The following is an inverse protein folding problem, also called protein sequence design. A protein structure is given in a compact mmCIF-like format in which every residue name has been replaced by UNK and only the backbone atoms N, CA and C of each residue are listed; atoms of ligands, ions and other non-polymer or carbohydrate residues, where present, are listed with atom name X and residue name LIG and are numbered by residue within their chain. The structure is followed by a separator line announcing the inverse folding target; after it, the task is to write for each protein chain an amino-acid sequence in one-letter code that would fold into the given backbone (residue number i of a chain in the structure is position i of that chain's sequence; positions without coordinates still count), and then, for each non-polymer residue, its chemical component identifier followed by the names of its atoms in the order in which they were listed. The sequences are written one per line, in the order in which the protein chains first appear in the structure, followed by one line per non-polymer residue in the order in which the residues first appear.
data_IF_076856283090
#
_entry.id   IF_076856283090
#
_cell.length_a   1.000
_cell.length_b   1.000
_cell.length_c   1.000
_cell.angle_alpha   90.00
_cell.angle_beta   90.00
_cell.angle_gamma   90.00
#
_symmetry.space_group_name_H-M   'P 1'
#
loop_
_entity.id
_entity.type
_entity.pdbx_description
1 polymer ?
#
# COMPACT_ATOMS: atom_id res chain seq x y z
N UNK A 1 -60.33 15.55 32.03
CA UNK A 1 -59.68 15.78 30.84
C UNK A 1 -58.38 14.47 30.60
N UNK A 2 -58.52 13.75 29.74
CA UNK A 2 -57.56 12.94 29.05
C UNK A 2 -56.72 13.26 28.17
N UNK A 3 -55.12 13.76 28.60
CA UNK A 3 -54.65 14.32 27.19
C UNK A 3 -54.12 13.27 26.50
N UNK A 4 -54.94 13.03 24.95
CA UNK A 4 -53.93 11.90 24.46
C UNK A 4 -52.63 12.53 24.19
N UNK A 5 -51.31 11.40 24.64
CA UNK A 5 -50.33 11.71 24.04
C UNK A 5 -49.85 10.61 23.16
N UNK A 6 -50.15 11.24 21.63
CA UNK A 6 -49.75 10.47 20.27
C UNK A 6 -48.14 9.76 20.45
N UNK A 7 -47.97 9.18 20.05
CA UNK A 7 -46.56 8.14 19.57
C UNK A 7 -45.60 8.64 18.78
N UNK A 8 -44.64 9.22 19.23
CA UNK A 8 -43.66 9.75 18.20
C UNK A 8 -42.67 8.34 17.68
N UNK A 9 -43.00 8.44 16.86
CA UNK A 9 -42.50 7.82 16.04
C UNK A 9 -40.71 8.20 16.03
N UNK A 10 -40.29 7.28 15.89
CA UNK A 10 -38.03 7.99 15.38
C UNK A 10 -38.44 8.05 13.84
N UNK A 11 -38.14 8.68 13.72
CA UNK A 11 -37.95 9.05 12.22
C UNK A 11 -36.77 8.43 11.85
N UNK A 12 -36.25 7.53 11.49
CA UNK A 12 -35.00 6.47 10.92
C UNK A 12 -34.49 7.70 9.95
N UNK A 13 -33.77 8.14 10.30
CA UNK A 13 -32.51 9.13 8.88
C UNK A 13 -32.10 7.88 8.36
N UNK A 14 -32.90 7.03 7.02
CA UNK A 14 -31.87 5.96 6.80
C UNK A 14 -30.83 7.14 5.78
N UNK A 15 -29.73 7.28 6.16
CA UNK A 15 -29.07 7.75 4.70
C UNK A 15 -28.59 6.78 4.13
N UNK A 16 -28.87 7.00 2.80
CA UNK A 16 -28.57 5.98 1.38
C UNK A 16 -27.22 5.63 1.51
N UNK A 17 -26.73 4.24 2.38
CA UNK A 17 -25.31 4.00 2.16
C UNK A 17 -24.59 4.47 0.36
N UNK A 18 -25.07 4.89 -0.52
CA UNK A 18 -24.76 4.68 -1.38
C UNK A 18 -24.35 6.65 -2.17
N UNK A 19 -25.07 6.80 -1.05
CA UNK A 19 -25.12 8.78 -1.06
C UNK A 19 -23.49 9.19 -0.62
N UNK A 20 -22.56 9.69 -2.38
CA UNK A 20 -21.40 10.27 -1.53
C UNK A 20 -20.12 9.31 -2.55
N UNK A 21 -20.47 7.84 -2.74
CA UNK A 21 -19.66 6.77 -3.85
C UNK A 21 -20.25 7.64 -5.21
N UNK A 22 -18.78 7.57 -5.42
CA UNK A 22 -18.25 7.39 -6.96
C UNK A 22 -17.99 6.06 -7.80
N UNK A 23 -18.64 5.74 -8.75
CA UNK A 23 -18.39 4.61 -9.61
C UNK A 23 -16.87 4.57 -10.27
N UNK A 24 -15.69 3.53 -9.61
CA UNK A 24 -15.04 3.48 -10.81
C UNK A 24 -15.01 1.79 -11.19
N UNK A 25 -14.88 2.20 -12.80
CA UNK A 25 -14.86 1.41 -13.35
C UNK A 25 -13.29 0.60 -13.73
N UNK A 26 -13.11 -0.27 -13.43
CA UNK A 26 -11.43 -0.87 -13.87
C UNK A 26 -11.77 -1.18 -15.34
N UNK A 27 -10.83 -0.40 -16.31
CA UNK A 27 -11.11 -0.80 -17.65
C UNK A 27 -9.73 -1.85 -17.62
N UNK A 28 -9.70 -2.70 -18.40
CA UNK A 28 -8.73 -3.93 -19.04
C UNK A 28 -7.88 -4.77 -17.52
N UNK A 29 -9.38 -5.36 -17.03
CA UNK A 29 -8.97 -5.56 -15.47
C UNK A 29 -8.03 -6.66 -15.89
N UNK A 30 -6.66 -6.86 -14.82
CA UNK A 30 -5.70 -8.10 -15.06
C UNK A 30 -6.12 -8.77 -13.75
N UNK A 31 -6.39 -9.75 -13.36
CA UNK A 31 -6.39 -10.45 -11.48
C UNK A 31 -4.65 -11.04 -12.08
N UNK A 32 -4.42 -10.42 -10.38
CA UNK A 32 -2.96 -10.75 -9.86
C UNK A 32 -2.81 -12.28 -9.67
N UNK A 33 -3.42 -13.16 -10.02
CA UNK A 33 -3.67 -14.39 -9.42
C UNK A 33 -3.90 -15.10 -10.99
N UNK A 34 -3.26 -16.42 -11.01
CA UNK A 34 -3.84 -17.38 -11.93
C UNK A 34 -5.12 -17.74 -11.87
N UNK A 35 -6.01 -17.81 -12.65
CA UNK A 35 -7.79 -18.18 -12.64
C UNK A 35 -7.64 -19.20 -13.17
N UNK A 36 -8.83 -20.20 -12.94
CA UNK A 36 -9.59 -21.07 -14.27
C UNK A 36 -10.75 -20.23 -15.29
N UNK A 37 -10.73 -20.87 -16.40
CA UNK A 37 -11.81 -20.35 -17.28
C UNK A 37 -12.63 -19.67 -16.32
N UNK A 38 -13.69 -20.34 -16.10
CA UNK A 38 -14.59 -20.52 -15.44
C UNK A 38 -14.29 -19.51 -14.15
N UNK A 39 -13.71 -19.18 -13.70
CA UNK A 39 -13.43 -18.25 -12.23
C UNK A 39 -13.20 -17.30 -12.51
N UNK A 40 -12.25 -16.43 -14.41
CA UNK A 40 -11.94 -15.35 -13.87
C UNK A 40 -12.74 -14.38 -14.31
N UNK A 41 -14.00 -14.89 -15.33
CA UNK A 41 -15.10 -13.88 -15.99
C UNK A 41 -16.02 -13.15 -14.29
N UNK A 42 -15.84 -14.29 -13.28
CA UNK A 42 -16.68 -14.13 -12.23
C UNK A 42 -15.43 -13.20 -11.17
N UNK A 43 -14.50 -13.28 -11.24
CA UNK A 43 -13.54 -12.60 -10.37
C UNK A 43 -13.13 -11.30 -11.32
N UNK A 44 -13.20 -11.06 -12.37
CA UNK A 44 -12.94 -9.39 -13.27
C UNK A 44 -14.02 -8.78 -12.78
N UNK A 45 -15.25 -9.55 -12.87
CA UNK A 45 -16.74 -8.83 -12.61
C UNK A 45 -16.52 -8.08 -10.87
N UNK A 46 -16.15 -9.30 -10.59
CA UNK A 46 -15.82 -8.27 -8.53
C UNK A 46 -15.03 -7.42 -8.62
N UNK A 47 -14.56 -7.49 -9.17
CA UNK A 47 -13.10 -6.19 -8.81
C UNK A 47 -13.26 -5.46 -10.12
N UNK A 48 -13.81 -4.86 -11.16
CA UNK A 48 -13.72 -4.59 -12.31
C UNK A 48 -14.77 -3.02 -11.97
N UNK A 49 -15.49 -3.37 -11.01
CA UNK A 49 -16.60 -2.11 -10.43
C UNK A 49 -16.92 -2.28 -9.10
N UNK A 50 -16.53 -1.07 -8.82
CA UNK A 50 -16.09 -0.30 -7.57
C UNK A 50 -16.53 1.00 -7.13
N UNK A 51 -17.14 1.11 -5.46
CA UNK A 51 -18.40 2.40 -5.66
C UNK A 51 -16.86 3.00 -4.79
N UNK A 52 -16.05 3.83 -5.06
CA UNK A 52 -15.06 4.55 -4.01
C UNK A 52 -15.36 5.81 -3.49
N UNK A 53 -14.99 5.61 -2.21
CA UNK A 53 -15.63 6.29 -1.19
C UNK A 53 -14.14 7.70 -1.30
N UNK A 54 -14.56 8.82 -1.75
CA UNK A 54 -13.21 9.90 -2.33
C UNK A 54 -12.66 10.74 -1.17
N UNK A 55 -14.30 10.30 0.09
CA UNK A 55 -13.66 11.51 1.15
C UNK A 55 -12.63 10.27 2.02
N UNK A 56 -12.11 8.96 1.95
CA UNK A 56 -11.07 8.13 2.34
C UNK A 56 -9.82 8.76 1.86
N UNK A 57 -9.51 9.23 0.90
CA UNK A 57 -8.82 9.54 -0.23
C UNK A 57 -7.26 9.98 0.14
N UNK A 58 -6.19 8.73 0.44
CA UNK A 58 -4.82 9.46 1.15
C UNK A 58 -3.74 9.42 -0.49
N UNK A 59 -3.08 10.15 -0.19
CA UNK A 59 -1.98 10.41 -1.22
C UNK A 59 -0.66 10.34 -0.48
N UNK A 60 -0.13 9.40 -1.67
CA UNK A 60 1.37 8.84 -1.32
C UNK A 60 2.38 9.48 -2.45
N UNK A 61 3.47 9.49 -2.76
CA UNK A 61 4.27 9.36 -3.24
C UNK A 61 3.72 10.07 -4.76
N UNK A 62 3.57 9.05 -5.41
CA UNK A 62 3.09 8.99 -6.86
C UNK A 62 1.39 8.54 -7.52
N UNK A 63 0.85 8.25 -6.16
CA UNK A 63 -0.29 7.70 -5.98
C UNK A 63 -0.78 8.19 -4.98
N UNK A 64 -2.57 7.97 -5.15
CA UNK A 64 -3.57 8.02 -4.43
C UNK A 64 -4.25 6.70 -4.38
N UNK A 65 -4.97 6.56 -2.95
CA UNK A 65 -5.39 5.42 -2.14
C UNK A 65 -6.30 5.82 -1.60
N UNK A 66 -7.60 5.50 -2.41
CA UNK A 66 -9.31 5.29 -1.71
C UNK A 66 -9.58 4.26 -1.46
N UNK A 67 -10.47 3.93 -0.46
CA UNK A 67 -11.33 3.10 -0.25
C UNK A 67 -12.59 3.12 -0.94
N UNK A 68 -12.98 1.59 -1.30
CA UNK A 68 -14.08 1.66 -2.07
C UNK A 68 -14.95 -0.19 -1.82
N UNK A 69 -15.73 0.22 -2.50
CA UNK A 69 -16.54 -1.67 -1.91
C UNK A 69 -16.64 -1.73 -3.25
N UNK A 70 -16.66 -3.14 -3.50
CA UNK A 70 -17.31 -3.58 -4.77
C UNK A 70 -18.58 -4.31 -4.98
N UNK A 71 -19.31 -4.95 -5.71
CA UNK A 71 -20.72 -4.95 -5.77
C UNK A 71 -21.27 -6.38 -4.87
N UNK A 72 -20.61 -7.17 -4.23
CA UNK A 72 -20.42 -7.34 -3.13
C UNK A 72 -20.46 -7.08 -1.63
N UNK A 73 -20.44 -5.69 -1.36
CA UNK A 73 -20.14 -5.06 -0.24
C UNK A 73 -18.76 -5.48 0.46
N UNK A 74 -17.67 -6.31 -0.53
CA UNK A 74 -16.44 -6.08 0.15
C UNK A 74 -15.63 -4.63 0.01
N UNK A 75 -14.99 -4.40 1.20
CA UNK A 75 -14.11 -3.30 1.21
C UNK A 75 -12.64 -3.71 0.37
N UNK A 76 -12.34 -2.55 -0.44
CA UNK A 76 -10.90 -2.76 -1.15
C UNK A 76 -9.81 -1.55 -0.95
N UNK A 77 -8.93 -1.58 -1.16
CA UNK A 77 -8.26 -0.45 -1.69
C UNK A 77 -7.74 -0.66 -3.26
N UNK A 78 -8.29 1.05 -3.52
CA UNK A 78 -7.93 1.40 -4.88
C UNK A 78 -7.07 2.45 -5.11
N UNK A 79 -5.76 2.00 -5.40
CA UNK A 79 -4.61 2.85 -5.67
C UNK A 79 -4.62 3.41 -7.03
N UNK A 80 -4.32 4.29 -7.50
CA UNK A 80 -4.19 5.01 -8.44
C UNK A 80 -3.19 6.10 -8.65
N UNK A 81 -2.30 5.83 -9.88
CA UNK A 81 -1.54 6.54 -10.00
C UNK A 81 -1.69 7.84 -10.23
N UNK A 82 -0.75 8.85 -9.67
CA UNK A 82 -0.93 10.29 -10.33
C UNK A 82 0.02 10.84 -11.07
N UNK A 83 -0.48 11.54 -12.44
CA UNK A 83 0.06 12.00 -13.39
C UNK A 83 0.49 13.30 -12.81
N UNK A 84 2.02 13.57 -13.44
CA UNK A 84 2.16 14.71 -13.67
C UNK A 84 1.13 15.69 -14.48
N UNK A 85 1.29 16.76 -14.39
CA UNK A 85 0.52 17.87 -14.74
C UNK A 85 1.16 18.54 -16.14
N UNK A 86 0.35 18.69 -17.67
CA UNK A 86 1.14 19.49 -18.47
C UNK A 86 1.66 20.27 -18.41
N UNK A 87 1.12 21.47 -17.28
CA UNK A 87 1.69 23.17 -17.17
C UNK A 87 2.60 23.17 -16.24
N UNK A 88 3.39 22.29 -15.72
CA UNK A 88 4.39 21.78 -15.13
C UNK A 88 5.50 21.35 -16.01
N UNK A 89 5.41 21.82 -17.65
CA UNK A 89 6.72 21.41 -18.30
C UNK A 89 6.27 22.37 -19.61
N UNK A 90 7.54 23.47 -20.23
CA UNK A 90 7.81 23.40 -21.28
C UNK A 90 7.44 22.81 -22.83
N UNK A 91 7.94 21.69 -22.44
CA UNK A 91 7.97 20.75 -23.77
C UNK A 91 7.57 19.85 -23.55
N UNK A 92 6.87 18.82 -24.48
CA UNK A 92 6.09 18.42 -24.51
C UNK A 92 7.08 16.81 -24.22
N UNK A 93 7.95 16.61 -24.73
CA UNK A 93 8.68 14.94 -24.45
C UNK A 93 9.36 15.29 -23.51
N UNK A 94 9.61 16.28 -22.69
CA UNK A 94 10.04 16.29 -21.21
C UNK A 94 8.98 15.38 -20.44
N UNK A 95 7.47 15.83 -20.68
CA UNK A 95 6.31 15.67 -19.83
C UNK A 95 5.85 14.22 -20.43
N UNK A 96 6.05 13.70 -21.49
CA UNK A 96 5.66 12.29 -21.96
C UNK A 96 7.06 11.39 -21.07
N UNK A 97 7.65 11.94 -21.35
CA UNK A 97 9.20 10.98 -20.52
C UNK A 97 9.09 11.28 -19.09
N UNK A 98 8.53 11.76 -18.56
CA UNK A 98 8.24 11.78 -17.02
C UNK A 98 6.93 10.74 -17.24
N UNK A 99 6.12 10.91 -17.56
CA UNK A 99 4.61 10.22 -17.28
C UNK A 99 4.91 8.67 -17.61
N UNK A 100 5.90 8.49 -18.46
CA UNK A 100 6.56 6.95 -18.54
C UNK A 100 7.12 6.27 -17.59
N UNK A 101 7.92 7.37 -16.85
CA UNK A 101 8.81 6.51 -16.23
C UNK A 101 7.70 6.70 -14.78
N UNK A 102 6.78 7.58 -14.52
CA UNK A 102 5.83 6.90 -13.43
C UNK A 102 5.15 5.92 -13.57
N UNK A 103 4.43 5.52 -15.04
CA UNK A 103 4.03 4.27 -14.98
C UNK A 103 4.30 3.15 -15.05
N UNK A 104 5.80 3.45 -15.43
CA UNK A 104 6.84 2.49 -15.44
C UNK A 104 7.25 1.74 -13.85
N UNK A 105 7.69 2.85 -13.14
CA UNK A 105 7.01 2.65 -11.25
C UNK A 105 6.41 2.42 -10.76
N UNK A 106 5.35 3.10 -11.37
CA UNK A 106 4.24 2.12 -10.87
C UNK A 106 3.50 0.70 -11.17
N UNK A 107 4.13 0.11 -12.28
CA UNK A 107 3.89 -1.26 -12.85
C UNK A 107 4.84 -1.96 -11.94
N UNK A 108 6.35 -1.67 -11.59
CA UNK A 108 7.37 -1.91 -10.91
C UNK A 108 6.73 -2.31 -9.32
N UNK A 109 6.18 -1.13 -8.86
CA UNK A 109 5.41 -1.44 -7.61
C UNK A 109 4.39 -2.55 -7.64
N UNK A 110 3.57 -2.98 -8.91
CA UNK A 110 2.20 -3.89 -8.69
C UNK A 110 3.23 -5.19 -8.52
N UNK A 111 4.45 -5.33 -9.43
CA UNK A 111 4.89 -6.62 -9.52
C UNK A 111 5.36 -6.99 -8.30
N UNK A 112 6.09 -5.85 -7.44
CA UNK A 112 6.79 -6.51 -6.12
C UNK A 112 5.34 -6.52 -5.44
N UNK A 113 4.65 -6.09 -5.30
CA UNK A 113 3.69 -6.36 -4.19
C UNK A 113 2.71 -7.75 -4.74
N UNK A 114 2.80 -7.82 -6.26
CA UNK A 114 2.07 -9.59 -6.58
C UNK A 114 3.19 -10.15 -6.28
N UNK A 115 4.38 -10.70 -6.09
CA UNK A 115 5.59 -11.39 -5.54
C UNK A 115 5.20 -11.79 -4.14
N UNK A 116 4.77 -10.66 -3.34
CA UNK A 116 4.43 -10.68 -1.91
C UNK A 116 2.70 -11.11 -1.30
N UNK A 117 2.04 -10.87 -2.41
CA UNK A 117 1.09 -10.88 -2.25
C UNK A 117 0.66 -12.55 -1.59
N UNK A 118 -0.42 -13.14 -0.74
CA UNK A 118 -0.73 -13.61 -0.48
C UNK A 118 -0.15 -14.52 1.02
N UNK A 119 1.12 -13.89 1.38
CA UNK A 119 1.95 -13.71 2.84
C UNK A 119 1.50 -13.01 3.80
N UNK A 120 1.82 -13.62 4.94
CA UNK A 120 0.98 -12.61 6.20
C UNK A 120 1.74 -11.58 6.03
N UNK A 121 1.07 -10.64 6.37
CA UNK A 121 1.65 -9.26 6.76
C UNK A 121 1.84 -8.47 5.64
N UNK A 122 1.31 -8.81 4.62
CA UNK A 122 1.22 -8.13 3.32
C UNK A 122 0.10 -8.42 2.80
N UNK A 123 -0.70 -6.36 2.13
CA UNK A 123 -1.87 -6.83 1.84
C UNK A 123 -2.05 -8.39 0.50
N UNK A 124 -3.34 -8.65 0.34
CA UNK A 124 -3.76 -8.99 -0.81
C UNK A 124 -3.46 -8.32 -2.17
N UNK A 125 -3.38 -8.47 -2.95
CA UNK A 125 -3.73 -8.09 -4.52
C UNK A 125 -4.40 -8.61 -5.39
N UNK A 126 -5.69 -7.89 -5.79
CA UNK A 126 -6.99 -8.20 -6.51
C UNK A 126 -6.26 -8.06 -7.67
N UNK A 127 -5.74 -7.05 -8.44
CA UNK A 127 -5.36 -6.83 -10.07
C UNK A 127 -4.59 -5.85 -9.83
N UNK A 128 -4.38 -5.47 -11.64
CA UNK A 128 -4.42 -4.18 -12.26
C UNK A 128 -5.28 -4.15 -13.14
N UNK A 129 -5.61 -2.19 -13.60
CA UNK A 129 -6.24 -1.84 -14.71
C UNK A 129 -6.27 -0.95 -14.91
N UNK A 130 -7.12 0.00 -15.55
CA UNK A 130 -7.05 1.93 -15.72
C UNK A 130 -8.27 2.10 -14.94
N UNK A 131 -8.33 3.39 -14.12
CA UNK A 131 -9.40 3.97 -14.28
C UNK A 131 -9.89 5.55 -14.91
N UNK A 132 -10.63 5.77 -15.63
CA UNK A 132 -10.57 7.15 -16.53
C UNK A 132 -8.89 7.18 -17.67
N UNK A 133 -8.39 6.18 -17.93
CA UNK A 133 -7.26 6.15 -18.61
C UNK A 133 -5.82 6.16 -17.97
N UNK A 134 -6.27 5.79 -16.65
CA UNK A 134 -4.53 5.88 -15.53
C UNK A 134 -4.51 4.74 -14.88
N UNK A 135 -3.49 4.61 -14.70
CA UNK A 135 -3.13 3.29 -14.14
C UNK A 135 -3.63 3.09 -12.25
N UNK A 136 -4.21 2.02 -12.25
CA UNK A 136 -4.97 1.26 -10.92
C UNK A 136 -4.41 0.13 -10.41
N UNK A 137 -4.53 -0.46 -9.57
CA UNK A 137 -4.26 -1.22 -8.26
C UNK A 137 -5.40 -1.61 -7.83
N UNK A 138 -5.88 -2.35 -7.57
CA UNK A 138 -6.86 -3.10 -6.60
C UNK A 138 -6.56 -3.94 -5.95
N UNK A 139 -6.37 -3.77 -4.17
CA UNK A 139 -5.90 -4.56 -3.41
C UNK A 139 -6.79 -4.84 -2.32
N UNK A 140 -6.71 -5.27 -1.31
CA UNK A 140 -7.28 -5.56 0.46
C UNK A 140 -7.38 -3.97 0.69
N UNK A 141 -8.56 -4.05 1.18
CA UNK A 141 -8.20 -2.99 2.73
C UNK A 141 -8.13 -3.35 3.61
N UNK A 142 -6.74 -2.88 4.23
CA UNK A 142 -6.18 -3.50 5.77
C UNK A 142 -7.10 -2.79 6.73
N UNK A 143 -8.09 -3.06 7.21
CA UNK A 143 -8.97 -2.86 8.70
C UNK A 143 -7.82 -2.97 9.36
N UNK A 144 -7.64 -1.50 10.09
CA UNK A 144 -6.49 -0.94 11.56
C UNK A 144 -6.18 0.53 10.98
N UNK A 145 -5.26 0.15 11.90
CA UNK A 145 -3.93 2.06 11.83
C UNK A 145 -2.86 1.80 11.84
N UNK A 146 -2.43 2.57 11.09
CA UNK A 146 -0.64 2.85 10.97
C UNK A 146 -0.07 2.64 12.24
N UNK A 147 1.21 2.41 12.77
CA UNK A 147 1.67 2.86 13.96
C UNK A 147 1.96 4.36 14.04
N UNK A 148 2.21 5.14 12.96
CA UNK A 148 2.06 6.56 12.84
C UNK A 148 0.83 7.10 14.11
N UNK A 149 -0.24 6.58 13.68
CA UNK A 149 -1.48 6.97 14.28
C UNK A 149 -1.83 6.21 15.62
N UNK A 150 -0.98 4.70 16.10
CA UNK A 150 -1.32 4.67 16.89
C UNK A 150 -0.33 4.85 18.21
N UNK A 151 0.63 5.97 17.55
CA UNK A 151 1.84 6.03 18.55
C UNK A 151 1.25 7.14 19.74
N UNK A 152 0.33 7.77 19.74
CA UNK A 152 -0.52 8.31 21.04
C UNK A 152 -1.13 7.20 21.83
N UNK A 153 -1.67 6.44 21.13
CA UNK A 153 -2.68 5.37 21.91
C UNK A 153 -1.31 4.67 22.84
N UNK A 154 -0.15 3.95 22.22
CA UNK A 154 0.67 3.37 22.63
C UNK A 154 1.66 3.97 23.76
N UNK A 155 1.46 5.58 23.71
CA UNK A 155 2.54 5.98 24.32
C UNK A 155 2.26 5.80 25.80
N UNK A 156 3.72 5.84 26.87
CA UNK A 156 3.66 6.03 27.93
C UNK A 156 3.81 6.94 28.80
N UNK A 157 4.00 7.97 27.83
CA UNK A 157 4.29 9.62 28.65
C UNK A 157 3.94 10.21 27.62
N UNK A 158 4.26 12.08 27.42
CA UNK A 158 3.73 13.08 26.79
C UNK A 158 4.99 13.22 25.52
N UNK A 159 6.03 12.33 25.78
CA UNK A 159 7.21 12.52 24.80
C UNK A 159 6.52 11.76 23.65
N UNK A 160 5.39 10.81 23.76
CA UNK A 160 5.17 9.72 22.57
C UNK A 160 6.12 8.36 22.70
N UNK A 161 6.67 8.43 23.56
CA UNK A 161 7.94 6.78 23.75
C UNK A 161 6.70 6.15 24.14
N UNK A 162 6.56 4.64 23.44
CA UNK A 162 6.58 3.62 23.84
C UNK A 162 7.00 2.83 25.11
N UNK A 163 6.41 2.07 26.11
CA UNK A 163 7.26 1.59 26.84
C UNK A 163 8.12 -0.06 26.08
N UNK A 164 9.35 -0.12 26.71
CA UNK A 164 10.71 -0.78 25.94
C UNK A 164 10.18 -2.15 25.76
N UNK A 165 9.15 -2.75 26.41
CA UNK A 165 8.22 -4.19 25.87
C UNK A 165 7.54 -4.17 25.05
N UNK A 166 6.21 -3.01 24.86
CA UNK A 166 5.46 -3.02 23.17
C UNK A 166 6.43 -2.66 22.05
N UNK A 167 7.66 -2.18 22.37
CA UNK A 167 8.48 -1.56 21.44
C UNK A 167 9.12 -2.77 20.88
N UNK A 168 9.91 -3.81 22.23
CA UNK A 168 10.58 -4.89 21.48
C UNK A 168 9.85 -5.77 20.89
N UNK A 169 8.52 -5.74 20.93
CA UNK A 169 7.46 -6.79 20.22
C UNK A 169 7.14 -6.59 19.12
N UNK A 170 6.72 -5.25 19.00
CA UNK A 170 6.68 -4.45 17.84
C UNK A 170 7.95 -4.86 16.85
N UNK A 171 9.13 -4.51 17.14
CA UNK A 171 10.26 -4.92 16.64
C UNK A 171 10.63 -6.45 16.26
N UNK A 172 10.32 -7.44 16.88
CA UNK A 172 10.22 -8.60 16.39
C UNK A 172 9.31 -9.11 15.41
N UNK A 173 7.94 -8.87 15.86
CA UNK A 173 6.97 -8.85 14.94
C UNK A 173 6.98 -8.25 13.49
N UNK A 174 8.13 -7.21 13.31
CA UNK A 174 8.11 -6.31 12.30
C UNK A 174 9.11 -7.41 11.60
N UNK A 175 10.24 -7.35 12.12
CA UNK A 175 11.80 -8.25 11.84
C UNK A 175 11.36 -9.62 11.14
N UNK A 176 10.36 -10.52 11.83
CA UNK A 176 9.74 -11.95 11.27
C UNK A 176 8.93 -11.11 10.06
N UNK A 177 8.38 -10.21 10.00
CA UNK A 177 7.91 -10.08 8.51
C UNK A 177 8.71 -9.63 7.30
N UNK A 178 9.56 -9.04 7.45
CA UNK A 178 10.83 -8.61 6.94
C UNK A 178 11.91 -9.47 6.09
N UNK A 179 12.01 -10.62 7.40
CA UNK A 179 12.62 -12.37 6.84
C UNK A 179 11.64 -12.71 6.43
N UNK A 180 10.28 -12.58 6.11
CA UNK A 180 9.48 -13.16 4.92
C UNK A 180 9.36 -12.74 3.96
N UNK A 181 9.86 -11.64 4.10
CA UNK A 181 9.53 -10.88 2.72
C UNK A 181 10.78 -11.34 1.70
N UNK A 182 12.41 -11.20 2.61
CA UNK A 182 13.50 -11.58 2.14
C UNK A 182 13.61 -13.07 1.71
N UNK A 183 12.71 -13.58 1.66
CA UNK A 183 12.18 -15.48 1.81
C UNK A 183 12.13 -15.47 0.19
N UNK A 184 11.34 -14.42 -0.75
CA UNK A 184 10.66 -14.60 -1.70
C UNK A 184 11.76 -14.31 -3.00
N UNK A 185 11.45 -15.44 -3.48
CA UNK A 185 12.87 -15.26 -4.91
C UNK A 185 14.21 -14.98 -4.50
N UNK A 186 14.98 -14.06 -4.71
CA UNK A 186 16.21 -13.44 -4.38
C UNK A 186 15.97 -12.62 -2.96
N UNK A 187 14.77 -12.21 -2.80
CA UNK A 187 14.39 -11.44 -1.46
C UNK A 187 14.36 -9.94 -2.49
N UNK A 188 13.92 -9.58 -1.51
CA UNK A 188 13.14 -8.10 -1.53
C UNK A 188 13.74 -7.02 -0.27
N UNK A 189 14.00 -5.39 -0.64
CA UNK A 189 14.00 -4.63 -0.05
C UNK A 189 12.95 -3.68 -0.14
N UNK A 190 12.21 -3.15 1.15
CA UNK A 190 11.32 -2.01 0.92
C UNK A 190 11.79 -0.61 0.65
N UNK A 191 12.86 -0.24 1.66
CA UNK A 191 13.27 1.23 1.65
C UNK A 191 12.49 2.05 1.91
N UNK A 192 11.56 1.90 2.40
CA UNK A 192 10.97 3.21 2.74
C UNK A 192 9.83 2.20 4.44
N UNK A 193 10.69 2.00 5.07
CA UNK A 193 9.86 1.08 6.59
C UNK A 193 10.26 2.20 7.47
N UNK A 194 8.54 3.07 7.62
CA UNK A 194 8.30 3.71 8.61
C UNK A 194 6.50 3.15 9.38
N UNK A 195 6.75 4.23 9.99
CA UNK A 195 5.43 3.77 10.82
C UNK A 195 4.32 4.49 10.19
N UNK A 196 4.43 5.18 9.10
CA UNK A 196 3.49 5.22 7.93
C UNK A 196 2.77 4.16 7.53
N UNK A 197 4.24 3.21 7.16
CA UNK A 197 3.53 2.47 6.30
C UNK A 197 3.41 0.72 6.94
N UNK A 198 3.02 0.83 8.51
CA UNK A 198 3.44 -0.52 9.10
C UNK A 198 1.82 -0.24 9.41
N UNK A 199 1.06 -1.10 9.33
CA UNK A 199 -0.46 -1.07 9.62
C UNK A 199 -0.63 -2.35 10.79
N UNK A 200 -0.77 -2.15 11.80
CA UNK A 200 -1.66 -2.89 13.03
C UNK A 200 -3.35 -3.40 12.16
N UNK A 201 -3.17 -4.50 12.23
CA UNK A 201 -4.26 -5.19 11.72
C UNK A 201 -5.67 -5.42 12.81
N UNK A 202 -6.83 -5.20 12.41
CA UNK A 202 -7.61 -5.24 13.94
C UNK A 202 -8.92 -6.18 13.58
N UNK A 203 -9.00 -6.46 12.10
CA UNK A 203 -10.32 -7.05 11.88
C UNK A 203 -10.19 -8.40 12.38
N UNK A 204 -9.68 -9.17 13.11
CA UNK A 204 -9.55 -10.36 13.66
C UNK A 204 -9.32 -10.43 15.19
N UNK A 205 -8.35 -9.22 15.63
CA UNK A 205 -7.69 -9.31 17.30
C UNK A 205 -7.82 -7.78 17.06
N UNK A 206 -8.80 -7.59 18.55
CA UNK A 206 -8.30 -6.25 18.33
C UNK A 206 -6.95 -5.25 19.38
N UNK A 207 -6.66 -4.52 19.14
CA UNK A 207 -5.48 -3.86 19.51
C UNK A 207 -5.33 -3.89 20.79
N UNK A 208 -6.09 -3.83 22.23
CA UNK A 208 -5.62 -3.87 23.27
C UNK A 208 -5.78 -6.08 23.61
N UNK A 209 -6.17 -6.56 22.95
CA UNK A 209 -6.40 -8.29 22.73
C UNK A 209 -4.42 -8.49 22.37
N UNK A 210 -3.95 -7.77 21.22
CA UNK A 210 -2.72 -8.07 21.03
C UNK A 210 -1.82 -7.38 21.66
N UNK A 211 -1.99 -5.90 22.46
CA UNK A 211 -0.92 -5.87 23.25
C UNK A 211 -0.89 -6.96 24.77
N UNK A 212 -1.94 -7.36 25.36
CA UNK A 212 -2.00 -8.43 25.80
C UNK A 212 -1.55 -10.08 25.99
N UNK A 213 -1.45 -10.16 24.59
CA UNK A 213 -1.00 -11.38 23.94
C UNK A 213 0.33 -11.24 23.64
N UNK A 214 1.04 -10.04 23.63
CA UNK A 214 2.28 -9.21 23.17
C UNK A 214 2.84 -9.82 21.65
N UNK A 215 1.94 -9.74 20.86
CA UNK A 215 2.07 -10.37 18.83
C UNK A 215 1.05 -9.25 18.57
N UNK A 216 1.54 -8.57 17.75
CA UNK A 216 0.88 -7.45 16.63
C UNK A 216 0.65 -8.17 15.64
N UNK A 217 -0.33 -8.04 15.00
CA UNK A 217 -0.47 -8.72 13.24
C UNK A 217 -0.75 -7.29 12.11
N UNK A 218 0.91 -7.26 12.02
CA UNK A 218 1.43 -6.59 11.21
C UNK A 218 1.26 -6.58 9.90
N UNK A 219 0.98 -5.56 9.03
CA UNK A 219 0.57 -5.62 7.93
C UNK A 219 1.66 -4.27 6.94
N UNK A 220 2.54 -4.92 6.14
CA UNK A 220 3.47 -3.99 5.89
C UNK A 220 2.50 -3.09 4.06
N UNK A 221 2.52 -1.81 4.39
CA UNK A 221 2.02 -1.72 3.03
C UNK A 221 2.60 -0.85 1.99
N UNK A 222 2.34 -0.21 0.97
CA UNK A 222 3.33 0.91 0.09
C UNK A 222 4.77 0.30 -0.56
N UNK A 223 4.73 -0.52 -1.60
CA UNK A 223 5.74 -0.93 -1.90
C UNK A 223 6.19 0.09 -3.62
N UNK A 224 6.07 1.32 -3.19
CA UNK A 224 6.43 2.16 -4.13
C UNK A 224 8.08 2.71 -4.47
N UNK A 225 8.69 2.37 -3.08
CA UNK A 225 9.75 2.31 -3.26
C UNK A 225 10.53 0.91 -3.30
N UNK A 226 10.12 -0.18 -3.12
CA UNK A 226 10.36 -1.62 -2.85
C UNK A 226 11.30 -2.11 -4.06
N UNK A 227 12.02 -3.09 -3.85
CA UNK A 227 13.18 -3.45 -4.97
C UNK A 227 13.38 -5.14 -4.72
N UNK A 228 12.57 -5.83 -5.67
CA UNK A 228 13.37 -7.23 -6.17
C UNK A 228 15.04 -7.29 -6.56
N UNK A 229 15.58 -8.43 -5.42
CA UNK A 229 16.79 -8.63 -5.66
C UNK A 229 16.85 -9.62 -6.72
N UNK A 230 18.34 -9.30 -7.51
CA UNK A 230 18.62 -10.11 -8.99
C UNK A 230 19.87 -10.91 -7.94
N UNK A 231 19.51 -12.06 -8.95
CA UNK A 231 20.61 -13.00 -9.02
C UNK A 231 22.12 -13.07 -8.72
N UNK A 232 23.01 -13.36 -8.02
CA UNK A 232 24.50 -12.70 -7.90
C UNK A 232 24.81 -12.94 -9.66
N UNK A 233 24.51 -13.74 -10.03
CA UNK A 233 24.44 -14.24 -11.32
C UNK A 233 24.53 -13.00 -12.61
N UNK A 234 23.24 -12.68 -12.29
CA UNK A 234 23.01 -11.38 -13.33
C UNK A 234 23.80 -9.97 -13.89
N UNK A 235 24.64 -9.82 -12.16
CA UNK A 235 25.48 -9.19 -12.57
C UNK A 235 26.25 -9.46 -12.72
N UNK A 236 27.18 -9.97 -12.96
CA UNK A 236 28.30 -10.29 -13.56
C UNK A 236 28.35 -10.49 -15.08
N UNK A 237 27.10 -10.68 -15.58
CA UNK A 237 27.42 -10.83 -17.18
C UNK A 237 27.28 -9.40 -18.07
N UNK A 238 26.55 -8.57 -17.05
CA UNK A 238 25.95 -7.30 -17.69
C UNK A 238 27.73 -6.42 -18.16
N UNK A 239 28.73 -6.85 -18.88
CA UNK A 239 29.75 -5.47 -18.51
C UNK A 239 29.63 -3.77 -18.61
N UNK A 240 28.29 -3.21 -18.39
CA UNK A 240 28.58 -2.25 -18.26
C UNK A 240 27.80 -1.66 -16.69
N UNK A 241 28.72 -0.64 -16.11
CA UNK A 241 28.37 -0.22 -14.66
C UNK A 241 27.30 1.14 -14.58
N UNK A 242 25.89 0.59 -14.94
CA UNK A 242 24.48 1.16 -14.77
C UNK A 242 24.58 0.92 -13.30
N UNK A 243 25.29 1.79 -12.28
CA UNK A 243 25.06 1.57 -11.21
C UNK A 243 23.53 1.98 -10.79
N UNK A 244 23.19 0.47 -9.50
CA UNK A 244 21.62 0.49 -9.16
C UNK A 244 20.94 1.85 -8.99
N UNK A 245 22.09 2.83 -8.83
CA UNK A 245 21.17 3.97 -8.15
C UNK A 245 20.79 5.44 -10.05
N UNK A 246 21.59 4.74 -11.08
CA UNK A 246 21.33 5.42 -12.04
C UNK A 246 19.53 4.30 -12.81
N UNK A 247 19.62 3.12 -12.94
CA UNK A 247 17.93 2.62 -13.15
C UNK A 247 17.38 3.26 -12.23
N UNK A 248 17.30 3.86 -11.24
CA UNK A 248 16.48 4.09 -9.92
C UNK A 248 16.19 5.75 -9.35
N UNK A 249 17.39 6.02 -10.01
CA UNK A 249 17.80 7.75 -9.55
C UNK A 249 16.58 8.64 -9.79
N UNK A 250 15.03 8.45 -10.34
CA UNK A 250 14.67 9.57 -10.25
C UNK A 250 13.97 9.20 -9.68
N UNK A 251 13.38 8.30 -9.12
CA UNK A 251 11.95 8.53 -8.01
C UNK A 251 12.73 7.76 -6.87
N UNK A 252 13.81 8.12 -5.86
CA UNK A 252 13.85 8.04 -4.46
C UNK A 252 13.10 8.46 -3.52
N UNK A 253 12.32 7.68 -2.78
CA UNK A 253 11.24 7.43 -2.47
C UNK A 253 11.76 7.12 -0.59
N UNK A 254 11.46 8.09 0.10
CA UNK A 254 11.86 7.13 1.56
C UNK A 254 11.46 8.45 1.89
N UNK A 255 10.60 7.85 3.23
CA UNK A 255 10.29 9.17 4.19
C UNK A 255 11.91 9.74 5.14
N UNK A 256 12.34 10.52 5.19
CA UNK A 256 13.40 11.28 5.56
C UNK A 256 14.02 11.15 6.59
N UNK A 257 12.61 11.41 7.63
CA UNK A 257 13.12 10.48 9.07
C UNK A 257 13.15 9.01 9.39
N UNK A 258 13.07 8.27 8.40
CA UNK A 258 13.71 7.13 8.11
C UNK A 258 14.55 6.41 7.74
N UNK A 259 14.80 7.15 6.58
CA UNK A 259 15.63 6.86 5.49
C UNK A 259 17.14 6.33 5.77
N UNK A 260 17.89 5.63 5.44
CA UNK A 260 19.40 5.33 5.72
C UNK A 260 19.96 6.58 4.54
N UNK A 261 21.46 6.86 5.88
CA UNK A 261 22.09 7.60 4.87
C UNK A 261 22.35 7.34 3.27
N UNK A 262 22.35 6.73 2.88
CA UNK A 262 22.75 6.23 1.55
C UNK A 262 21.36 6.80 0.22
N UNK A 263 20.32 6.56 1.11
CA UNK A 263 18.92 7.14 0.12
C UNK A 263 18.54 8.55 0.40
N UNK A 264 19.24 9.37 0.98
CA UNK A 264 19.34 10.92 1.20
C UNK A 264 20.52 11.41 0.51
N UNK A 265 21.83 10.77 0.10
CA UNK A 265 22.80 10.95 -0.63
C UNK A 265 22.41 10.37 -2.10
N UNK A 266 23.87 11.27 -3.15
CA UNK A 266 24.30 10.49 -4.30
C UNK A 266 25.05 9.60 -4.33
N UNK A 267 25.30 9.12 -2.81
CA UNK A 267 26.64 7.89 -3.42
C UNK A 267 26.19 6.92 -3.44
N UNK A 268 27.08 6.14 -3.75
CA UNK A 268 26.84 4.96 -4.77
C UNK A 268 26.68 3.71 -3.36
N UNK A 269 25.66 3.14 -3.24
CA UNK A 269 25.28 1.72 -2.18
C UNK A 269 25.81 0.34 -2.51
N UNK A 270 26.35 -0.21 -2.41
CA UNK A 270 26.68 -1.37 -2.28
C UNK A 270 25.99 -2.14 -1.64
N UNK A 271 25.00 -3.08 -2.37
CA UNK A 271 23.68 -3.78 -1.96
C UNK A 271 24.00 -5.16 -1.19
N UNK A 272 25.26 -5.49 -0.95
CA UNK A 272 26.02 -6.52 0.07
C UNK A 272 25.72 -5.70 1.32
N UNK A 273 25.89 -4.48 1.40
CA UNK A 273 25.52 -3.75 3.02
C UNK A 273 24.34 -3.99 2.98
N UNK A 274 23.23 -3.93 2.40
CA UNK A 274 21.77 -4.26 2.88
C UNK A 274 21.57 -5.44 3.22
N UNK A 275 21.88 -6.33 3.12
CA UNK A 275 21.90 -8.22 3.43
C UNK A 275 22.47 -8.33 4.98
N UNK A 276 22.51 -7.21 5.79
CA UNK A 276 23.35 -7.23 7.09
C UNK A 276 22.18 -6.65 7.63
#
# INVERSE_FOLDING_TARGET
MMTDLAPTTPQSLGCDPMVGLRLARVDGFEPAVALGQEELPVYVRRFSMLFADDTTMRRGGIGRVTRAVNAQGEAVALKQLILPTRDEFDDDAAHEALVAKFKAAFREEYECHRALSGLKGFPRLYGWGEVDGVPAIVMEWVEGETLARLRSRLAVDDAGRLSPLVAARLGRDLFDLLCRMNLVGEGFVHRDISPANIMVRTARLPLDQQLAEGSFDLCLIDFGSSLALEPASAVAGAGGKASFTERYATLRRATVAYAPPEMLTDDIVDLRVLRM
#
